data_IF_621441400125
#
_entry.id   IF_621441400125
#
_cell.length_a   1.000
_cell.length_b   1.000
_cell.length_c   1.000
_cell.angle_alpha   90.00
_cell.angle_beta   90.00
_cell.angle_gamma   90.00
#
_symmetry.space_group_name_H-M   'P 1'
#
loop_
_entity.id
_entity.type
_entity.pdbx_description
1 polymer ?
#
# COMPACT_ATOMS: atom_id res chain seq x y z
N UNK A 1 54.38 -24.20 -59.27
CA UNK A 1 54.81 -25.67 -58.51
C UNK A 1 53.44 -26.04 -58.14
N UNK A 2 52.66 -26.89 -59.44
CA UNK A 2 52.65 -28.58 -58.56
C UNK A 2 51.13 -28.69 -57.95
N UNK A 3 49.93 -29.13 -58.91
CA UNK A 3 49.53 -30.25 -59.22
C UNK A 3 49.61 -31.34 -58.17
N UNK A 4 48.22 -32.07 -58.30
CA UNK A 4 47.37 -32.91 -58.56
C UNK A 4 46.61 -33.30 -57.79
N UNK A 5 45.46 -33.42 -58.26
CA UNK A 5 43.69 -34.03 -57.53
C UNK A 5 43.42 -35.80 -57.25
N UNK A 6 42.94 -36.41 -56.61
CA UNK A 6 42.10 -37.50 -57.04
C UNK A 6 41.60 -37.90 -55.67
N UNK A 7 40.26 -38.24 -55.67
CA UNK A 7 39.25 -39.53 -54.94
C UNK A 7 38.52 -39.09 -53.67
N UNK A 8 37.63 -39.49 -53.60
CA UNK A 8 36.82 -40.70 -54.13
C UNK A 8 35.48 -41.00 -53.54
N UNK A 9 34.22 -41.24 -54.00
CA UNK A 9 33.17 -41.87 -53.52
C UNK A 9 32.13 -42.50 -52.83
N UNK A 10 31.06 -41.89 -52.10
CA UNK A 10 29.92 -42.68 -51.24
C UNK A 10 30.36 -43.38 -50.24
N UNK A 11 29.73 -43.46 -49.13
CA UNK A 11 27.97 -43.86 -49.31
C UNK A 11 27.28 -42.93 -47.94
N UNK A 12 25.82 -42.58 -48.06
CA UNK A 12 25.07 -43.33 -47.28
C UNK A 12 24.86 -42.34 -45.93
N UNK A 13 23.54 -41.55 -45.72
CA UNK A 13 22.79 -42.03 -44.98
C UNK A 13 22.28 -40.22 -43.89
N UNK A 14 21.02 -39.96 -44.22
CA UNK A 14 19.88 -38.91 -44.13
C UNK A 14 19.83 -39.26 -42.50
N UNK A 15 19.70 -38.45 -41.68
CA UNK A 15 19.13 -38.60 -40.59
C UNK A 15 17.74 -37.42 -40.75
N UNK A 16 16.85 -37.91 -40.04
CA UNK A 16 15.27 -37.85 -40.16
C UNK A 16 14.93 -36.05 -39.88
N UNK A 17 13.69 -35.80 -40.13
CA UNK A 17 13.07 -34.90 -40.04
C UNK A 17 12.87 -34.54 -38.46
N UNK A 18 13.13 -33.10 -38.11
CA UNK A 18 12.98 -32.71 -36.51
C UNK A 18 11.60 -32.29 -36.42
N UNK A 19 10.67 -32.60 -35.47
CA UNK A 19 9.09 -32.25 -35.53
C UNK A 19 9.74 -30.78 -34.56
N UNK A 20 8.99 -29.84 -35.72
CA UNK A 20 8.29 -28.56 -35.30
C UNK A 20 7.35 -28.82 -34.22
N UNK A 21 8.10 -28.28 -32.79
CA UNK A 21 6.94 -27.63 -32.14
C UNK A 21 6.34 -26.60 -32.15
N UNK A 22 5.15 -26.73 -32.52
CA UNK A 22 4.01 -25.68 -33.04
C UNK A 22 3.57 -24.82 -32.01
N UNK A 23 4.45 -23.67 -31.54
CA UNK A 23 3.69 -22.70 -30.73
C UNK A 23 2.62 -22.20 -31.12
N UNK A 24 1.28 -22.73 -30.05
CA UNK A 24 0.25 -22.38 -30.37
C UNK A 24 -0.18 -20.90 -29.66
N UNK A 25 0.33 -20.04 -30.34
CA UNK A 25 -0.20 -18.34 -30.43
C UNK A 25 -1.75 -18.56 -30.17
N UNK A 26 -1.68 -18.77 -28.76
CA UNK A 26 -3.69 -18.97 -28.28
C UNK A 26 -3.81 -17.28 -28.76
N UNK A 27 -5.19 -16.84 -30.05
CA UNK A 27 -5.66 -16.18 -30.57
C UNK A 27 -6.05 -15.23 -29.37
N UNK A 28 -6.21 -14.03 -29.37
CA UNK A 28 -6.70 -13.13 -28.69
C UNK A 28 -7.99 -12.88 -29.38
N UNK A 29 -8.57 -13.59 -28.39
CA UNK A 29 -10.15 -13.40 -28.11
C UNK A 29 -10.24 -11.89 -28.22
N UNK A 30 -10.76 -10.91 -28.93
CA UNK A 30 -10.99 -9.65 -28.68
C UNK A 30 -12.39 -9.19 -27.09
N UNK A 31 -12.03 -9.18 -26.22
CA UNK A 31 -13.15 -8.64 -25.24
C UNK A 31 -13.66 -7.97 -25.65
N UNK A 32 -15.09 -7.82 -26.54
CA UNK A 32 -15.86 -7.33 -26.54
C UNK A 32 -16.60 -6.18 -25.39
N UNK A 33 -16.04 -5.80 -25.12
CA UNK A 33 -16.46 -4.92 -23.78
C UNK A 33 -17.04 -3.50 -24.07
N UNK A 34 -18.19 -3.92 -24.64
CA UNK A 34 -19.69 -3.04 -24.45
C UNK A 34 -19.38 -1.87 -23.55
N UNK A 35 -19.45 -0.56 -23.68
CA UNK A 35 -18.91 0.55 -22.96
C UNK A 35 -20.22 0.45 -21.79
N UNK A 36 -21.42 -0.05 -21.74
CA UNK A 36 -22.05 0.09 -20.42
C UNK A 36 -22.19 -1.20 -19.48
N UNK A 37 -21.13 -1.75 -19.22
CA UNK A 37 -20.65 -2.66 -17.94
C UNK A 37 -19.65 -2.23 -17.52
N UNK A 38 -19.52 -1.07 -16.67
CA UNK A 38 -18.24 -1.08 -16.35
C UNK A 38 -18.29 -1.60 -14.57
N UNK A 39 -17.11 -3.17 -14.89
CA UNK A 39 -16.69 -3.49 -13.24
C UNK A 39 -16.03 -2.63 -12.27
N UNK A 40 -16.23 -1.27 -12.87
CA UNK A 40 -16.05 -0.92 -11.88
C UNK A 40 -17.09 -0.69 -10.12
N UNK A 41 -18.38 -0.50 -10.58
CA UNK A 41 -19.22 -0.68 -9.51
C UNK A 41 -19.31 -1.82 -8.84
N UNK A 42 -19.43 -3.22 -9.74
CA UNK A 42 -18.98 -4.25 -8.77
C UNK A 42 -18.18 -4.64 -8.22
N UNK A 43 -17.07 -3.78 -8.35
CA UNK A 43 -15.61 -4.09 -7.97
C UNK A 43 -15.80 -3.52 -6.88
N UNK A 44 -16.04 -1.80 -6.74
CA UNK A 44 -15.88 -0.88 -5.39
C UNK A 44 -17.23 -1.51 -4.37
N UNK A 45 -18.55 -2.47 -5.05
CA UNK A 45 -19.07 -2.47 -3.76
C UNK A 45 -18.68 -4.28 -3.29
N UNK A 46 -17.90 -4.95 -3.66
CA UNK A 46 -16.90 -6.19 -2.88
C UNK A 46 -15.90 -5.57 -2.09
N UNK A 47 -15.17 -4.38 -2.51
CA UNK A 47 -14.42 -3.83 -1.89
C UNK A 47 -15.29 -3.40 -0.72
N UNK A 48 -16.33 -2.40 -0.63
CA UNK A 48 -17.09 -1.99 0.32
C UNK A 48 -17.78 -2.93 1.26
N UNK A 49 -17.72 -4.01 0.79
CA UNK A 49 -18.72 -5.42 1.21
C UNK A 49 -17.80 -6.03 1.84
N UNK A 50 -16.38 -6.39 1.64
CA UNK A 50 -15.01 -7.31 2.07
C UNK A 50 -15.17 -6.76 3.24
N UNK A 51 -14.94 -7.53 4.42
CA UNK A 51 -15.08 -6.52 5.99
C UNK A 51 -13.23 -6.48 6.98
N UNK A 52 -12.53 -5.77 6.03
CA UNK A 52 -11.44 -5.12 6.08
C UNK A 52 -11.51 -3.79 5.83
N UNK A 53 -13.16 -3.03 6.28
CA UNK A 53 -12.50 -1.47 6.02
C UNK A 53 -11.87 -1.44 7.77
N UNK A 54 -10.37 -0.44 7.86
CA UNK A 54 -10.46 -0.34 8.85
C UNK A 54 -10.93 0.31 10.03
N UNK A 55 -10.83 -0.05 11.06
CA UNK A 55 -11.72 0.69 12.17
C UNK A 55 -11.85 1.87 12.26
N UNK A 56 -12.51 2.98 11.51
CA UNK A 56 -12.09 4.64 11.64
C UNK A 56 -13.21 4.82 12.69
N UNK A 57 -12.40 4.99 13.52
CA UNK A 57 -13.63 5.81 14.97
C UNK A 57 -13.56 7.40 14.63
N UNK A 58 -14.44 7.72 14.11
CA UNK A 58 -14.83 8.96 14.00
C UNK A 58 -15.04 10.07 15.08
N UNK A 59 -13.78 10.66 15.98
CA UNK A 59 -13.83 11.32 17.07
C UNK A 59 -14.89 12.62 16.49
N UNK A 60 -15.93 12.66 16.95
CA UNK A 60 -16.94 13.80 16.63
C UNK A 60 -16.26 15.06 17.50
N UNK A 61 -15.55 15.16 18.14
CA UNK A 61 -15.13 16.53 18.89
C UNK A 61 -15.12 17.93 18.20
N UNK A 62 -16.18 18.80 18.65
CA UNK A 62 -16.46 20.38 18.66
C UNK A 62 -15.34 20.96 18.67
N UNK A 63 -14.47 20.78 19.85
CA UNK A 63 -13.65 21.27 20.79
C UNK A 63 -11.87 20.93 20.42
N UNK A 64 -10.62 21.60 21.01
CA UNK A 64 -9.47 21.10 20.86
C UNK A 64 -9.56 20.45 21.99
N UNK A 65 -10.48 20.63 23.36
CA UNK A 65 -9.90 20.18 24.64
C UNK A 65 -10.80 18.22 24.76
N UNK A 66 -11.97 18.63 23.75
CA UNK A 66 -12.25 17.10 23.50
C UNK A 66 -11.48 16.36 22.62
N UNK A 67 -11.12 16.93 21.54
CA UNK A 67 -10.10 16.25 20.81
C UNK A 67 -8.54 15.80 21.83
N UNK A 68 -8.20 16.57 22.62
CA UNK A 68 -7.30 16.15 23.46
C UNK A 68 -7.41 14.87 24.83
N UNK A 69 -8.68 15.09 24.93
CA UNK A 69 -9.26 14.00 25.49
C UNK A 69 -9.49 12.59 25.09
N UNK A 70 -9.57 12.41 23.57
CA UNK A 70 -10.02 11.83 22.95
C UNK A 70 -8.45 10.94 22.36
N UNK A 71 -7.09 11.67 22.19
CA UNK A 71 -6.14 11.40 22.17
C UNK A 71 -5.25 10.90 23.22
N UNK A 72 -5.39 11.36 24.38
CA UNK A 72 -5.07 10.70 25.76
C UNK A 72 -5.42 9.47 25.80
N UNK A 73 -6.99 9.10 25.70
CA UNK A 73 -8.01 8.23 25.57
C UNK A 73 -7.06 6.64 25.04
N UNK A 74 -7.22 7.11 23.60
CA UNK A 74 -6.90 6.45 22.45
C UNK A 74 -5.29 5.99 22.67
N UNK A 75 -4.34 7.08 22.93
CA UNK A 75 -3.15 6.46 23.44
C UNK A 75 -2.90 5.47 25.05
N UNK A 76 -3.56 5.52 25.06
CA UNK A 76 -3.87 5.31 27.00
C UNK A 76 -4.37 3.94 26.57
N UNK A 77 -4.98 3.46 25.60
CA UNK A 77 -5.79 2.00 25.24
C UNK A 77 -3.96 1.56 24.58
N UNK A 78 -3.25 2.25 24.10
CA UNK A 78 -2.73 1.31 22.89
C UNK A 78 -1.16 1.79 23.54
N UNK A 79 -0.35 1.52 24.72
CA UNK A 79 0.83 2.18 25.71
C UNK A 79 1.68 1.43 24.85
N UNK A 80 2.41 1.74 24.53
CA UNK A 80 4.35 1.80 24.10
C UNK A 80 3.98 1.65 22.76
N UNK A 81 3.25 1.73 21.90
CA UNK A 81 2.77 1.55 20.39
C UNK A 81 3.41 2.73 19.90
N UNK A 82 3.31 2.20 18.38
CA UNK A 82 3.81 3.27 17.48
C UNK A 82 2.87 4.02 16.68
N UNK A 83 2.94 5.54 16.63
CA UNK A 83 1.29 5.69 16.43
C UNK A 83 1.80 6.61 14.67
N UNK A 84 1.19 6.79 14.00
CA UNK A 84 1.41 7.24 12.76
C UNK A 84 0.62 8.73 12.67
N UNK A 85 0.60 9.74 12.57
CA UNK A 85 -0.06 10.87 12.59
C UNK A 85 -0.04 11.62 11.22
N UNK A 86 -0.89 11.26 10.37
CA UNK A 86 -1.20 12.31 8.79
C UNK A 86 -2.14 13.57 9.05
N UNK A 87 -1.57 14.38 8.51
CA UNK A 87 -2.44 15.91 8.42
C UNK A 87 -1.66 16.74 7.77
N UNK A 88 -2.66 17.52 7.06
CA UNK A 88 -1.54 18.70 6.13
C UNK A 88 -1.16 19.47 6.93
N UNK A 89 -0.52 20.38 7.39
CA UNK A 89 0.05 21.16 7.89
C UNK A 89 -1.09 22.81 8.45
N UNK A 90 -2.09 22.42 7.34
CA UNK A 90 -2.70 23.83 8.13
C UNK A 90 -4.34 23.30 7.49
N UNK A 91 -4.28 21.93 7.85
CA UNK A 91 -5.89 21.62 7.56
C UNK A 91 -6.51 21.92 9.05
N UNK A 92 -7.67 21.79 8.94
CA UNK A 92 -8.05 21.53 10.30
C UNK A 92 -8.73 20.08 10.92
N UNK A 93 -7.77 19.69 10.14
CA UNK A 93 -8.07 18.01 10.86
C UNK A 93 -6.97 16.94 10.38
N UNK A 94 -7.03 16.08 11.15
CA UNK A 94 -5.79 15.13 11.17
C UNK A 94 -6.07 13.65 11.86
N UNK A 95 -5.47 12.79 11.75
CA UNK A 95 -5.48 11.44 11.49
C UNK A 95 -4.36 10.53 12.31
N UNK A 96 -4.82 10.11 13.18
CA UNK A 96 -3.64 9.38 14.35
C UNK A 96 -4.25 7.79 14.31
N UNK A 97 -3.30 6.88 13.69
CA UNK A 97 -3.94 5.49 13.07
C UNK A 97 -2.41 4.66 14.38
N UNK A 98 -2.65 3.77 14.71
CA UNK A 98 -1.86 2.66 15.62
C UNK A 98 -2.26 0.84 15.00
N UNK A 99 -0.90 0.43 14.93
CA UNK A 99 -1.44 -1.32 14.64
C UNK A 99 -1.37 -1.94 15.68
N UNK A 100 -2.47 -3.05 15.88
CA UNK A 100 -2.84 -3.83 16.82
C UNK A 100 -1.37 -5.47 16.50
N UNK A 101 -1.66 -5.94 17.67
CA UNK A 101 -0.69 -7.12 17.64
C UNK A 101 -0.87 -7.86 16.80
N UNK A 102 -1.81 -8.07 16.32
CA UNK A 102 -2.46 -8.95 14.99
C UNK A 102 -2.22 -8.50 13.53
N UNK A 103 -1.92 -6.66 13.39
CA UNK A 103 -1.60 -5.91 12.37
C UNK A 103 -2.44 -5.66 11.84
N UNK A 104 -3.79 -5.43 12.58
CA UNK A 104 -4.89 -4.67 12.32
C UNK A 104 -4.51 -3.17 12.25
N UNK A 105 -5.39 -1.82 11.56
CA UNK A 105 -5.13 -0.59 11.76
C UNK A 105 -5.94 -0.24 12.39
N UNK A 106 -6.08 0.22 13.62
CA UNK A 106 -7.20 1.37 13.92
C UNK A 106 -6.79 2.96 14.16
N UNK A 107 -7.24 3.65 13.37
CA UNK A 107 -7.74 5.21 13.54
C UNK A 107 -8.46 5.79 14.31
N UNK A 108 -8.27 6.93 14.42
CA UNK A 108 -9.06 7.81 14.58
C UNK A 108 -9.09 9.14 14.24
N UNK A 109 -10.05 9.95 13.39
CA UNK A 109 -10.03 11.21 12.91
C UNK A 109 -10.27 12.39 13.57
N UNK A 110 -9.41 13.19 14.37
CA UNK A 110 -9.33 14.51 14.95
C UNK A 110 -9.86 15.66 14.00
N UNK A 111 -10.45 16.73 14.51
CA UNK A 111 -11.19 17.81 14.19
C UNK A 111 -10.17 19.17 14.71
N UNK A 112 -8.87 18.57 14.42
CA UNK A 112 -7.72 19.85 14.79
C UNK A 112 -6.33 19.44 13.92
N UNK A 113 -5.85 20.57 13.68
CA UNK A 113 -4.15 20.39 12.98
C UNK A 113 -3.19 19.62 13.70
N UNK A 114 -2.43 19.27 12.57
CA UNK A 114 -1.42 18.13 13.12
C UNK A 114 0.14 18.64 13.86
N UNK A 115 -0.02 20.04 13.63
CA UNK A 115 0.42 20.84 14.63
C UNK A 115 0.76 20.71 16.39
N UNK A 116 -0.88 20.44 16.43
CA UNK A 116 -1.71 20.74 17.88
C UNK A 116 -1.86 19.48 18.16
N UNK A 117 -1.68 17.83 17.61
CA UNK A 117 -1.39 17.20 17.63
C UNK A 117 0.12 16.42 18.27
N UNK A 118 0.72 16.81 17.44
CA UNK A 118 2.74 16.82 17.58
C UNK A 118 2.56 17.67 19.37
N UNK A 119 1.71 18.92 19.45
CA UNK A 119 2.23 19.27 20.75
C UNK A 119 1.58 18.17 21.97
N UNK A 120 0.30 18.19 21.84
CA UNK A 120 -0.29 16.99 22.51
C UNK A 120 0.30 15.40 22.59
N UNK A 121 1.18 15.01 21.72
CA UNK A 121 1.64 14.13 22.36
C UNK A 121 2.85 14.06 22.79
N UNK A 122 3.60 15.36 22.31
CA UNK A 122 4.74 15.61 23.25
C UNK A 122 4.93 15.76 24.93
N UNK A 123 3.59 16.42 25.04
CA UNK A 123 3.31 16.37 26.78
C UNK A 123 2.78 14.83 26.64
N UNK A 124 2.02 13.80 26.16
CA UNK A 124 2.23 12.68 27.20
C UNK A 124 3.83 11.53 27.08
N UNK A 125 4.87 12.49 26.62
CA UNK A 125 6.14 12.07 26.59
C UNK A 125 6.58 11.28 25.41
N UNK A 126 5.79 11.46 24.50
CA UNK A 126 6.00 10.78 23.09
C UNK A 126 7.06 11.42 22.00
N UNK A 127 7.98 10.54 21.63
CA UNK A 127 8.72 11.54 20.49
C UNK A 127 8.35 10.82 19.14
N UNK A 128 8.43 12.17 18.21
CA UNK A 128 7.55 12.18 17.31
C UNK A 128 9.10 12.82 16.57
N UNK A 129 9.40 11.58 15.10
CA UNK A 129 10.29 11.64 14.38
C UNK A 129 9.15 12.14 12.99
N UNK A 130 9.91 13.17 12.30
CA UNK A 130 9.53 13.52 11.19
C UNK A 130 9.66 12.80 9.81
N UNK A 131 9.63 12.24 8.79
CA UNK A 131 9.96 11.29 7.47
C UNK A 131 11.63 12.04 7.09
N UNK A 132 12.27 11.71 6.26
CA UNK A 132 13.19 11.86 5.43
C UNK A 132 12.75 13.07 4.33
N UNK A 133 11.93 12.64 3.66
CA UNK A 133 10.83 13.26 2.61
C UNK A 133 10.63 14.76 3.17
N UNK A 134 10.84 15.76 2.80
CA UNK A 134 10.06 17.09 2.84
C UNK A 134 8.86 17.07 2.76
N UNK A 135 8.10 16.36 1.84
CA UNK A 135 7.13 17.24 1.31
C UNK A 135 6.07 16.19 2.08
N UNK A 136 6.57 15.47 3.15
CA UNK A 136 5.43 14.16 3.59
C UNK A 136 4.56 14.87 4.85
N UNK A 137 3.28 14.57 4.70
CA UNK A 137 2.05 15.06 5.57
C UNK A 137 1.84 14.39 6.91
N UNK A 138 2.87 13.35 6.92
CA UNK A 138 2.96 12.55 8.07
C UNK A 138 3.93 12.25 9.39
N UNK A 139 4.06 11.86 10.57
CA UNK A 139 4.84 11.93 11.06
C UNK A 139 4.64 10.33 12.31
N UNK A 140 5.76 9.84 12.91
CA UNK A 140 5.39 8.70 14.00
C UNK A 140 5.89 9.13 14.61
N UNK A 141 5.24 9.00 16.04
CA UNK A 141 5.43 9.06 17.51
C UNK A 141 5.32 7.72 18.26
N UNK A 142 6.69 7.89 19.03
CA UNK A 142 6.49 6.51 20.18
C UNK A 142 6.93 7.08 20.92
N UNK A 143 6.71 5.89 22.26
CA UNK A 143 6.83 6.63 23.94
C UNK A 143 8.31 6.74 24.28
N UNK A 144 8.91 7.31 25.00
CA UNK A 144 10.22 7.04 25.33
C UNK A 144 9.93 6.73 26.44
N UNK A 145 10.53 5.60 26.54
CA UNK A 145 10.92 4.70 27.82
C UNK A 145 12.06 5.09 29.09
#
# INVERSE_FOLDING_TARGET
MAWLSFGGKKDSQAPAPVPGGQLQQRSHQPLSVSPEESDIENTLNQIATSQTQPDVEFAKAKTIDESNAAVDKFVAHHPKRMFIIDGEKYANESIICTNDERGEKTCLRLMYNSIQLFKQMQRLEYFCSLPNDIDATYFECRKIT
#
